data_IF_744211249935
#
_entry.id   IF_744211249935
#
_cell.length_a   1.000
_cell.length_b   1.000
_cell.length_c   1.000
_cell.angle_alpha   90.00
_cell.angle_beta   90.00
_cell.angle_gamma   90.00
#
_symmetry.space_group_name_H-M   'P 1'
#
loop_
_entity.id
_entity.type
_entity.pdbx_description
1 polymer ?
#
# COMPACT_ATOMS: atom_id res chain seq x y z
N UNK A 1 4.42 -31.69 -23.36
CA UNK A 1 4.89 -31.39 -24.72
C UNK A 1 2.86 -30.72 -25.78
N UNK A 2 1.88 -31.43 -24.99
CA UNK A 2 0.76 -30.96 -25.66
C UNK A 2 -0.28 -29.74 -24.79
N UNK A 3 0.72 -28.90 -24.25
CA UNK A 3 0.06 -27.72 -23.20
C UNK A 3 0.56 -26.57 -23.56
N UNK A 4 1.72 -26.39 -24.36
CA UNK A 4 2.35 -25.04 -24.74
C UNK A 4 1.09 -24.29 -25.74
N UNK A 5 0.32 -23.46 -24.90
CA UNK A 5 -0.05 -22.32 -25.93
C UNK A 5 0.89 -21.11 -25.20
N UNK A 6 1.35 -20.69 -26.54
CA UNK A 6 1.68 -18.53 -26.29
C UNK A 6 0.79 -18.13 -25.95
N UNK A 7 1.05 -17.78 -24.15
CA UNK A 7 0.16 -16.47 -23.84
C UNK A 7 0.87 -15.38 -23.92
N UNK A 8 0.23 -14.11 -23.98
CA UNK A 8 0.79 -12.94 -23.89
C UNK A 8 2.01 -11.93 -23.12
N UNK A 9 2.87 -13.16 -22.68
CA UNK A 9 3.77 -12.73 -21.67
C UNK A 9 5.36 -13.48 -22.23
N UNK A 10 5.93 -12.49 -23.07
CA UNK A 10 7.02 -13.22 -23.83
C UNK A 10 8.48 -13.57 -22.45
N UNK A 11 8.25 -12.97 -21.53
CA UNK A 11 9.18 -13.37 -20.03
C UNK A 11 8.58 -14.42 -19.71
N UNK A 12 7.47 -14.98 -19.59
CA UNK A 12 6.88 -15.83 -19.15
C UNK A 12 7.14 -17.40 -20.11
N UNK A 13 7.19 -17.47 -21.42
CA UNK A 13 7.67 -18.07 -22.41
C UNK A 13 9.37 -18.44 -22.27
N UNK A 14 10.03 -17.51 -21.82
CA UNK A 14 11.57 -17.32 -21.79
C UNK A 14 12.01 -18.38 -20.60
N UNK A 15 11.13 -17.90 -19.71
CA UNK A 15 10.70 -19.06 -18.37
C UNK A 15 10.53 -20.46 -18.23
N UNK A 16 9.37 -20.33 -19.11
CA UNK A 16 9.28 -21.84 -19.11
C UNK A 16 10.12 -22.35 -19.95
N UNK A 17 10.41 -22.10 -20.93
CA UNK A 17 11.43 -22.78 -21.79
C UNK A 17 12.71 -22.99 -21.16
N UNK A 18 13.14 -22.04 -20.38
CA UNK A 18 14.11 -22.42 -19.00
C UNK A 18 14.11 -23.76 -18.63
N UNK A 19 12.98 -24.10 -17.88
CA UNK A 19 12.30 -24.69 -17.52
C UNK A 19 12.20 -26.48 -17.97
N UNK A 20 11.91 -25.85 -19.13
CA UNK A 20 11.97 -27.48 -20.09
C UNK A 20 12.91 -28.38 -20.76
N UNK A 21 13.82 -27.24 -21.09
CA UNK A 21 15.32 -27.51 -21.80
C UNK A 21 15.58 -28.13 -21.55
N UNK A 22 15.53 -29.61 -22.49
CA UNK A 22 16.73 -30.91 -22.67
C UNK A 22 17.92 -30.45 -23.82
N UNK A 23 18.87 -30.61 -23.82
CA UNK A 23 19.44 -30.47 -24.62
C UNK A 23 20.24 -31.63 -25.15
N UNK A 24 20.64 -32.94 -24.50
CA UNK A 24 20.31 -34.05 -24.93
C UNK A 24 19.01 -34.58 -26.76
N UNK A 25 17.82 -33.61 -26.15
CA UNK A 25 16.97 -34.19 -27.47
C UNK A 25 17.02 -33.15 -28.99
N UNK A 26 18.10 -32.32 -28.43
CA UNK A 26 17.98 -30.94 -29.61
C UNK A 26 18.53 -31.34 -31.20
N UNK A 27 19.20 -32.50 -31.04
CA UNK A 27 19.53 -33.16 -32.07
C UNK A 27 18.74 -33.98 -32.89
N UNK A 28 17.65 -34.62 -31.96
CA UNK A 28 16.50 -35.47 -32.43
C UNK A 28 15.11 -34.42 -33.20
N UNK A 29 14.98 -33.43 -32.67
CA UNK A 29 14.05 -32.40 -33.02
C UNK A 29 14.06 -31.78 -34.50
N UNK A 30 14.99 -32.10 -35.24
CA UNK A 30 15.42 -31.66 -36.81
C UNK A 30 14.29 -32.69 -37.27
N UNK A 31 14.00 -33.56 -37.23
CA UNK A 31 13.38 -35.10 -37.69
C UNK A 31 11.84 -33.66 -38.05
N UNK A 32 11.20 -34.23 -39.15
CA UNK A 32 10.12 -34.08 -39.89
C UNK A 32 8.58 -33.50 -38.74
N UNK A 33 8.85 -34.94 -37.84
CA UNK A 33 7.79 -34.90 -37.25
C UNK A 33 7.76 -34.30 -35.62
N UNK A 34 8.83 -33.45 -35.64
CA UNK A 34 9.15 -32.45 -34.43
C UNK A 34 9.42 -31.27 -35.14
N UNK A 35 8.63 -30.62 -36.44
CA UNK A 35 9.46 -29.75 -36.68
C UNK A 35 8.78 -28.09 -35.94
N UNK A 36 7.68 -28.13 -35.92
CA UNK A 36 6.83 -27.13 -35.08
C UNK A 36 7.70 -26.81 -33.13
N UNK A 37 7.86 -27.93 -32.90
CA UNK A 37 8.40 -27.74 -31.82
C UNK A 37 9.90 -27.25 -31.79
N UNK A 38 10.75 -27.47 -32.74
CA UNK A 38 11.99 -27.40 -33.37
C UNK A 38 11.99 -25.99 -33.98
N UNK A 39 11.11 -25.73 -34.50
CA UNK A 39 10.72 -23.64 -34.87
C UNK A 39 10.36 -22.78 -33.36
N UNK A 40 9.48 -23.26 -32.51
CA UNK A 40 8.91 -23.09 -31.10
C UNK A 40 10.56 -22.65 -30.37
N UNK A 41 11.41 -23.81 -30.48
CA UNK A 41 12.83 -23.50 -29.36
C UNK A 41 13.60 -22.65 -30.25
N UNK A 42 13.61 -22.77 -31.26
CA UNK A 42 14.38 -21.14 -32.29
C UNK A 42 13.62 -20.32 -31.74
N UNK A 43 12.78 -19.93 -31.25
CA UNK A 43 11.75 -18.41 -31.15
C UNK A 43 12.21 -18.45 -29.89
N UNK A 44 12.30 -18.76 -28.89
CA UNK A 44 12.49 -18.86 -27.46
C UNK A 44 14.01 -18.44 -27.84
N UNK A 45 14.88 -19.35 -28.42
CA UNK A 45 16.57 -18.96 -28.15
C UNK A 45 16.54 -17.58 -28.74
N UNK A 46 15.80 -17.05 -29.60
CA UNK A 46 15.96 -15.81 -29.96
C UNK A 46 15.25 -14.99 -28.78
N UNK A 47 13.76 -14.91 -28.06
CA UNK A 47 13.54 -13.99 -27.27
C UNK A 47 14.42 -13.70 -25.99
N UNK A 48 15.38 -15.11 -25.78
CA UNK A 48 15.90 -15.57 -24.62
C UNK A 48 17.27 -14.50 -24.54
N UNK A 49 17.70 -14.22 -25.80
CA UNK A 49 18.89 -13.32 -26.39
C UNK A 49 18.61 -11.92 -26.35
N UNK A 50 17.23 -11.63 -26.66
CA UNK A 50 16.89 -10.26 -26.64
C UNK A 50 16.73 -9.68 -25.61
N UNK A 51 16.00 -10.51 -24.59
CA UNK A 51 15.58 -10.08 -23.42
C UNK A 51 17.02 -10.24 -22.51
N UNK A 52 18.35 -11.13 -22.55
CA UNK A 52 19.28 -10.77 -21.45
C UNK A 52 20.30 -9.45 -22.19
N UNK A 53 20.46 -9.14 -23.46
CA UNK A 53 20.61 -8.65 -24.18
C UNK A 53 20.22 -6.95 -23.78
N UNK A 54 18.54 -6.54 -23.49
CA UNK A 54 18.06 -5.40 -23.39
C UNK A 54 18.05 -5.24 -21.84
N UNK A 55 18.30 -6.67 -20.92
CA UNK A 55 18.08 -6.24 -19.57
C UNK A 55 19.43 -6.19 -18.97
N UNK A 56 20.59 -6.75 -19.75
CA UNK A 56 21.53 -6.50 -19.16
C UNK A 56 22.17 -4.92 -19.39
N UNK A 57 21.88 -4.35 -20.99
CA UNK A 57 22.11 -2.81 -21.34
C UNK A 57 21.73 -2.31 -20.06
N UNK A 58 19.98 -2.37 -19.86
CA UNK A 58 19.35 -1.52 -18.68
C UNK A 58 19.92 -1.69 -17.19
N UNK A 59 20.76 -2.83 -16.65
CA UNK A 59 21.72 -3.39 -15.24
C UNK A 59 22.85 -2.40 -15.63
N UNK A 60 23.09 -2.10 -16.59
CA UNK A 60 24.73 -1.08 -16.73
C UNK A 60 24.30 0.42 -16.66
N UNK A 61 23.19 0.28 -17.19
CA UNK A 61 23.11 1.85 -17.17
C UNK A 61 22.26 2.35 -15.62
N UNK A 62 21.82 1.61 -15.10
CA UNK A 62 21.61 1.49 -13.71
C UNK A 62 22.88 1.85 -12.94
N UNK A 63 24.04 1.00 -13.31
CA UNK A 63 25.12 1.04 -12.07
C UNK A 63 25.53 2.13 -12.10
N UNK A 64 25.53 3.14 -13.38
CA UNK A 64 25.83 4.54 -13.10
C UNK A 64 25.34 5.70 -12.49
N UNK A 65 24.43 5.27 -11.72
CA UNK A 65 23.18 5.73 -11.31
C UNK A 65 23.52 5.75 -9.27
N UNK A 66 23.43 6.40 -8.21
CA UNK A 66 23.26 6.29 -6.91
C UNK A 66 22.57 5.47 -6.55
N UNK A 67 23.17 4.45 -5.96
CA UNK A 67 22.02 3.20 -5.32
C UNK A 67 22.88 2.49 -4.22
N UNK A 68 21.80 2.27 -3.40
CA UNK A 68 22.67 1.74 -2.15
C UNK A 68 23.41 0.39 -2.00
N UNK A 69 24.78 0.51 -1.43
CA UNK A 69 25.95 -0.80 -1.64
C UNK A 69 25.28 -2.13 -1.87
N UNK A 70 24.31 -2.73 -0.92
CA UNK A 70 23.63 -3.91 -1.18
C UNK A 70 22.98 -4.32 -2.33
N UNK A 71 21.95 -3.52 -2.48
CA UNK A 71 21.63 -3.19 -4.18
C UNK A 71 22.77 -3.28 -5.32
N UNK A 72 23.81 -1.93 -5.21
CA UNK A 72 24.67 -1.98 -6.27
C UNK A 72 25.69 -3.47 -6.45
N UNK A 73 25.71 -4.17 -5.23
CA UNK A 73 26.36 -5.40 -5.38
C UNK A 73 25.33 -6.85 -6.10
N UNK A 74 24.17 -6.52 -5.80
CA UNK A 74 23.34 -7.59 -6.63
C UNK A 74 23.29 -7.09 -7.89
N UNK A 75 23.13 -5.91 -8.35
CA UNK A 75 22.92 -5.31 -9.32
C UNK A 75 24.28 -5.77 -10.32
N UNK A 76 25.98 -6.21 -10.05
CA UNK A 76 27.30 -6.16 -10.27
C UNK A 76 27.04 -7.48 -10.58
N UNK A 77 26.65 -8.29 -9.27
CA UNK A 77 26.61 -9.87 -10.10
C UNK A 77 25.49 -9.98 -10.87
N UNK A 78 24.37 -9.80 -11.11
CA UNK A 78 23.57 -9.80 -12.28
C UNK A 78 24.21 -9.34 -13.71
N UNK A 79 24.71 -8.70 -13.46
CA UNK A 79 25.77 -8.25 -14.64
C UNK A 79 26.49 -9.22 -15.04
N UNK A 80 27.58 -9.77 -14.19
CA UNK A 80 28.25 -10.73 -14.21
C UNK A 80 27.52 -11.96 -14.87
N UNK A 81 26.50 -12.21 -14.18
CA UNK A 81 25.97 -13.50 -14.40
C UNK A 81 25.45 -13.22 -16.03
N UNK A 82 24.80 -12.49 -16.69
CA UNK A 82 24.50 -12.04 -17.72
C UNK A 82 25.98 -12.13 -18.85
N UNK A 83 26.76 -11.99 -18.62
CA UNK A 83 27.70 -11.32 -19.34
C UNK A 83 28.75 -13.20 -19.46
N UNK A 84 28.60 -13.78 -18.33
CA UNK A 84 28.68 -15.47 -18.22
C UNK A 84 28.10 -16.21 -19.37
N UNK A 85 26.75 -16.00 -19.47
CA UNK A 85 26.16 -16.41 -20.68
C UNK A 85 26.72 -16.50 -22.20
N UNK A 86 27.54 -15.51 -21.91
CA UNK A 86 28.22 -15.50 -23.56
C UNK A 86 26.98 -15.31 -25.14
N UNK A 87 25.62 -14.84 -24.40
CA UNK A 87 24.85 -15.04 -25.34
C UNK A 87 24.55 -13.73 -25.91
N UNK A 88 25.24 -12.54 -25.77
CA UNK A 88 24.54 -11.15 -25.91
C UNK A 88 25.65 -11.25 -27.27
N UNK A 89 26.54 -11.48 -27.66
CA UNK A 89 27.60 -12.00 -28.90
C UNK A 89 26.24 -12.09 -30.60
N UNK A 90 25.34 -12.90 -29.99
CA UNK A 90 24.32 -13.06 -31.06
C UNK A 90 23.17 -11.73 -31.39
N UNK A 91 23.56 -11.02 -30.41
CA UNK A 91 21.67 -9.95 -30.14
C UNK A 91 21.89 -9.34 -32.08
N UNK A 92 20.68 -9.67 -32.92
CA UNK A 92 20.25 -9.51 -34.14
C UNK A 92 20.73 -9.67 -35.17
N UNK A 93 21.49 -11.23 -34.82
CA UNK A 93 22.14 -12.12 -35.78
C UNK A 93 21.43 -13.30 -35.48
N UNK A 94 21.30 -13.38 -37.33
CA UNK A 94 20.33 -14.89 -38.05
C UNK A 94 21.33 -15.85 -37.36
N UNK A 95 20.89 -16.79 -36.60
CA UNK A 95 21.39 -17.84 -35.76
C UNK A 95 21.06 -19.24 -36.92
N UNK A 96 22.78 -19.31 -36.89
CA UNK A 96 22.00 -21.10 -37.42
C UNK A 96 22.24 -22.00 -36.79
N UNK A 97 22.28 -23.43 -37.12
CA UNK A 97 21.85 -24.72 -35.83
C UNK A 97 23.11 -24.74 -34.89
N UNK A 98 23.95 -24.23 -35.49
CA UNK A 98 25.39 -24.93 -34.26
C UNK A 98 25.22 -23.55 -33.56
N UNK A 99 25.27 -22.47 -33.93
CA UNK A 99 25.27 -21.49 -32.53
C UNK A 99 24.29 -21.66 -31.95
N UNK A 100 22.70 -22.26 -32.48
CA UNK A 100 21.95 -22.19 -31.19
C UNK A 100 21.78 -23.32 -30.47
N UNK A 101 22.84 -24.52 -30.94
CA UNK A 101 23.15 -25.41 -29.91
C UNK A 101 24.11 -25.10 -29.30
N UNK A 102 25.25 -24.04 -29.78
CA UNK A 102 26.27 -24.22 -28.58
C UNK A 102 25.60 -22.75 -27.77
N UNK A 103 24.70 -22.16 -27.77
CA UNK A 103 23.70 -21.27 -26.80
C UNK A 103 23.46 -22.58 -25.49
N UNK A 104 22.19 -23.14 -26.11
CA UNK A 104 21.71 -24.35 -24.97
C UNK A 104 22.96 -25.05 -24.20
N UNK A 105 24.26 -25.24 -25.21
CA UNK A 105 24.84 -26.04 -24.11
C UNK A 105 25.56 -25.20 -23.15
N UNK A 106 25.70 -23.90 -23.41
CA UNK A 106 26.03 -22.85 -21.92
C UNK A 106 25.45 -22.50 -20.87
N UNK A 107 23.81 -22.70 -21.49
CA UNK A 107 22.70 -22.29 -20.91
C UNK A 107 22.39 -23.86 -19.95
N UNK A 108 22.62 -24.49 -20.04
CA UNK A 108 21.84 -26.12 -19.45
C UNK A 108 22.59 -26.11 -18.11
N UNK A 109 24.35 -26.14 -18.12
CA UNK A 109 24.90 -25.91 -16.78
C UNK A 109 24.61 -25.01 -15.69
N UNK A 110 24.23 -23.96 -15.99
CA UNK A 110 23.73 -22.78 -15.19
C UNK A 110 22.17 -23.17 -14.63
N UNK A 111 21.33 -23.60 -15.43
CA UNK A 111 20.09 -24.00 -15.06
C UNK A 111 20.29 -25.20 -13.65
N UNK A 112 21.63 -26.22 -13.99
CA UNK A 112 21.67 -27.12 -13.00
C UNK A 112 22.16 -26.83 -11.84
N UNK A 113 23.22 -25.24 -11.94
CA UNK A 113 23.68 -24.72 -10.75
C UNK A 113 22.33 -23.96 -10.04
N UNK A 114 21.35 -23.60 -10.52
CA UNK A 114 20.34 -22.48 -9.80
C UNK A 114 20.38 -21.23 -9.97
N UNK A 115 21.37 -20.65 -11.30
CA UNK A 115 21.32 -19.44 -10.85
C UNK A 115 20.95 -18.95 -12.13
N UNK A 116 20.10 -19.31 -12.73
CA UNK A 116 18.82 -18.56 -13.61
C UNK A 116 17.42 -18.60 -12.49
N UNK A 117 17.00 -19.43 -10.98
CA UNK A 117 16.56 -19.30 -9.99
C UNK A 117 16.62 -18.07 -9.53
N UNK A 118 18.16 -17.88 -9.23
CA UNK A 118 18.79 -16.52 -8.86
C UNK A 118 18.75 -15.43 -9.31
N UNK A 119 18.79 -15.55 -10.52
CA UNK A 119 18.16 -14.39 -11.60
C UNK A 119 16.67 -13.97 -11.78
N UNK A 120 16.18 -15.15 -11.11
CA UNK A 120 14.58 -14.92 -11.77
C UNK A 120 13.84 -14.14 -10.80
N UNK A 121 14.78 -14.35 -9.37
CA UNK A 121 14.15 -13.93 -8.04
C UNK A 121 14.11 -12.32 -7.85
N UNK A 122 15.86 -12.44 -8.37
CA UNK A 122 16.32 -10.26 -8.21
C UNK A 122 15.22 -9.80 -9.60
N UNK A 123 15.22 -10.43 -10.73
CA UNK A 123 14.52 -10.02 -11.68
C UNK A 123 12.69 -9.24 -11.29
N UNK A 124 12.30 -10.36 -10.59
CA UNK A 124 11.04 -9.73 -9.91
C UNK A 124 11.19 -9.02 -9.07
N UNK A 125 11.64 -8.82 -8.06
CA UNK A 125 12.38 -7.24 -7.55
C UNK A 125 12.78 -6.35 -7.86
N UNK A 126 13.83 -6.55 -9.06
CA UNK A 126 13.90 -5.14 -9.37
C UNK A 126 12.58 -4.51 -10.96
N UNK A 127 11.73 -5.65 -11.15
CA UNK A 127 10.21 -5.03 -11.14
C UNK A 127 9.21 -4.35 -10.25
N UNK A 128 9.55 -4.97 -9.07
CA UNK A 128 8.17 -4.83 -8.27
C UNK A 128 8.85 -3.19 -7.68
N UNK A 129 10.26 -3.12 -7.90
CA UNK A 129 10.91 -1.88 -7.13
C UNK A 129 10.69 -0.55 -8.54
N UNK A 130 11.02 -1.21 -9.43
CA UNK A 130 10.97 0.04 -10.68
C UNK A 130 9.47 0.30 -10.58
N UNK A 131 8.69 -0.49 -10.41
CA UNK A 131 7.11 0.06 -10.53
C UNK A 131 6.69 0.78 -9.29
N UNK A 132 7.41 0.77 -8.36
CA UNK A 132 6.77 1.15 -6.64
C UNK A 132 7.68 2.52 -7.19
N UNK A 133 9.02 2.99 -7.53
CA UNK A 133 9.61 4.00 -8.28
C UNK A 133 9.10 4.78 -8.72
N UNK A 134 8.34 3.97 -10.00
CA UNK A 134 7.56 5.06 -11.15
C UNK A 134 6.84 5.59 -10.41
N UNK A 135 5.43 4.59 -9.47
CA UNK A 135 4.38 5.09 -8.74
C UNK A 135 4.83 6.45 -7.98
N UNK A 136 6.19 6.42 -7.25
CA UNK A 136 6.13 7.55 -6.31
C UNK A 136 6.71 8.80 -7.13
N UNK A 137 7.02 8.66 -7.97
CA UNK A 137 7.51 9.46 -9.20
C UNK A 137 6.00 10.34 -9.47
N UNK A 138 5.29 9.24 -10.13
CA UNK A 138 3.76 9.93 -10.87
C UNK A 138 3.15 10.37 -9.91
N UNK A 139 2.96 10.44 -8.49
CA UNK A 139 1.86 10.68 -7.35
C UNK A 139 2.65 11.60 -6.75
N UNK A 140 4.33 11.79 -7.02
CA UNK A 140 4.57 12.84 -6.03
C UNK A 140 4.46 12.40 -4.89
N UNK A 141 5.30 11.41 -4.42
CA UNK A 141 5.40 10.73 -2.73
C UNK A 141 6.89 11.46 -2.05
N UNK A 142 6.62 11.36 -0.89
CA UNK A 142 7.91 11.98 -0.28
C UNK A 142 8.26 10.88 0.62
N UNK A 143 9.28 10.68 0.82
CA UNK A 143 9.88 9.33 1.51
C UNK A 143 9.76 9.45 2.94
N UNK A 144 8.93 9.00 4.21
CA UNK A 144 8.75 8.97 5.06
C UNK A 144 10.14 9.70 6.33
N UNK A 145 9.90 9.95 7.36
CA UNK A 145 10.97 10.13 8.74
C UNK A 145 10.46 9.23 9.74
N UNK A 146 10.99 8.57 10.47
CA UNK A 146 10.54 7.96 11.46
C UNK A 146 11.76 8.77 12.39
N UNK A 147 10.38 8.73 14.02
CA UNK A 147 11.33 9.58 15.06
C UNK A 147 11.12 9.10 16.46
N UNK A 148 11.93 8.73 17.33
CA UNK A 148 11.88 8.35 18.75
C UNK A 148 11.52 9.48 19.86
N UNK A 149 10.98 10.59 19.07
CA UNK A 149 10.46 11.56 19.64
C UNK A 149 9.09 11.74 20.43
N UNK A 150 8.04 11.06 19.46
CA UNK A 150 6.73 10.44 19.56
C UNK A 150 5.90 11.62 18.89
N UNK A 151 6.89 12.35 17.56
CA UNK A 151 5.71 13.22 16.82
C UNK A 151 5.10 12.82 16.15
N UNK A 152 3.79 12.67 15.69
CA UNK A 152 3.65 12.41 14.15
C UNK A 152 2.73 13.54 13.68
N UNK A 153 3.78 14.26 12.90
CA UNK A 153 3.57 15.27 11.77
C UNK A 153 3.72 14.73 10.03
N UNK A 154 2.27 14.94 9.30
CA UNK A 154 2.41 14.80 8.31
C UNK A 154 2.02 16.31 7.72
N UNK A 155 2.81 16.87 6.75
CA UNK A 155 2.18 18.57 5.82
C UNK A 155 1.42 17.97 4.75
N UNK A 156 0.49 18.59 4.47
CA UNK A 156 -0.34 18.74 3.24
C UNK A 156 -0.77 17.50 2.32
N UNK A 157 -1.02 16.20 3.31
CA UNK A 157 -1.16 15.00 2.71
C UNK A 157 -2.79 15.00 1.78
N UNK A 158 -2.66 13.71 0.99
CA UNK A 158 -3.77 13.62 0.43
C UNK A 158 -3.96 12.10 0.27
N UNK A 159 -5.38 11.59 -0.76
CA UNK A 159 -5.78 10.48 -0.51
C UNK A 159 -5.50 10.33 -2.41
N UNK A 160 -4.61 9.11 -2.70
CA UNK A 160 -4.20 8.47 -3.68
C UNK A 160 -5.37 9.07 -4.72
N UNK A 161 -6.44 7.93 -4.30
CA UNK A 161 -7.76 7.76 -5.31
C UNK A 161 -8.63 8.88 -5.68
N UNK A 162 -8.47 10.12 -5.07
CA UNK A 162 -8.79 11.09 -4.80
C UNK A 162 -8.28 12.44 -6.37
N UNK A 163 -9.35 12.71 -7.37
CA UNK A 163 -8.86 14.35 -8.11
C UNK A 163 -9.04 15.33 -7.47
N UNK A 164 -7.92 16.32 -7.93
CA UNK A 164 -8.37 17.50 -6.83
C UNK A 164 -8.40 17.54 -5.45
N UNK A 165 -7.83 16.43 -4.80
CA UNK A 165 -8.12 16.21 -3.13
C UNK A 165 -7.23 17.58 -2.57
N UNK A 166 -8.49 17.60 -1.66
CA UNK A 166 -8.33 18.95 -0.80
C UNK A 166 -6.55 18.88 0.35
N UNK A 167 -5.91 18.61 0.34
CA UNK A 167 -4.57 18.78 0.78
C UNK A 167 -4.85 18.95 2.60
N UNK A 168 -3.93 18.61 3.67
CA UNK A 168 -4.66 18.62 5.13
C UNK A 168 -3.13 18.18 5.53
N UNK A 169 -2.89 18.93 7.16
CA UNK A 169 -1.47 18.86 7.57
C UNK A 169 -2.31 17.95 9.17
N UNK A 170 -1.94 17.62 9.63
CA UNK A 170 -1.63 17.16 11.26
C UNK A 170 -0.65 16.80 11.66
N UNK A 171 -0.50 17.54 12.82
CA UNK A 171 0.69 17.81 13.90
C UNK A 171 0.55 17.35 15.05
N UNK A 172 0.34 16.50 15.46
CA UNK A 172 0.55 15.57 16.93
C UNK A 172 1.53 15.52 17.94
N UNK A 173 2.01 16.73 18.68
CA UNK A 173 2.60 16.91 19.82
C UNK A 173 2.29 16.99 21.24
N UNK A 174 2.88 15.97 21.81
CA UNK A 174 2.76 15.78 23.10
C UNK A 174 0.89 15.31 23.49
N UNK A 175 0.41 14.35 22.74
CA UNK A 175 -1.08 14.22 22.40
C UNK A 175 -0.88 12.90 22.15
N UNK A 176 -1.37 11.85 22.40
CA UNK A 176 -1.91 10.66 22.27
C UNK A 176 -3.33 10.15 21.71
N UNK A 177 -3.79 10.75 21.49
CA UNK A 177 -5.61 10.97 21.45
C UNK A 177 -5.85 12.06 20.25
N UNK A 178 -6.58 11.54 18.90
CA UNK A 178 -6.83 12.83 17.93
C UNK A 178 -8.10 11.97 17.61
N UNK A 179 -9.37 12.84 17.98
CA UNK A 179 -10.74 12.92 17.72
C UNK A 179 -11.10 13.65 16.89
N UNK A 180 -11.44 12.95 15.58
CA UNK A 180 -12.26 13.62 14.21
C UNK A 180 -13.60 13.91 15.10
N UNK A 181 -14.45 15.24 14.55
CA UNK A 181 -16.05 15.23 14.51
C UNK A 181 -16.47 16.15 13.33
N UNK A 182 -17.91 16.25 13.13
CA UNK A 182 -18.40 16.95 12.53
C UNK A 182 -19.17 15.56 11.41
N UNK A 183 -20.30 15.84 10.45
CA UNK A 183 -21.18 15.39 10.12
C UNK A 183 -20.41 13.76 8.66
N UNK A 184 -21.26 13.04 8.81
CA UNK A 184 -20.57 12.14 8.09
C UNK A 184 -20.30 11.71 6.60
N UNK A 185 -20.87 13.45 5.78
CA UNK A 185 -20.22 13.47 4.10
C UNK A 185 -19.02 14.66 4.44
N UNK A 186 -18.95 15.26 5.40
CA UNK A 186 -17.68 15.76 5.94
C UNK A 186 -16.17 15.59 5.30
N UNK A 187 -16.18 14.35 5.37
CA UNK A 187 -14.45 13.83 4.64
C UNK A 187 -13.90 13.35 5.65
N UNK A 188 -14.39 12.98 7.02
CA UNK A 188 -13.81 12.25 8.45
C UNK A 188 -13.08 10.87 7.72
N UNK A 189 -13.57 9.86 7.16
CA UNK A 189 -13.59 8.40 7.06
C UNK A 189 -12.48 8.99 5.75
N UNK A 190 -12.67 9.72 5.20
CA UNK A 190 -11.43 9.91 4.18
C UNK A 190 -9.95 10.71 4.65
N UNK A 191 -10.25 11.47 5.61
CA UNK A 191 -9.35 11.87 6.51
C UNK A 191 -8.62 10.82 7.02
N UNK A 192 -8.97 9.95 7.84
CA UNK A 192 -8.68 8.61 8.39
C UNK A 192 -7.91 7.70 7.69
N UNK A 193 -8.41 7.21 6.54
CA UNK A 193 -7.93 6.35 5.66
C UNK A 193 -6.68 6.87 5.03
N UNK A 194 -6.48 8.53 4.88
CA UNK A 194 -5.24 8.79 3.99
C UNK A 194 -4.47 8.86 5.47
N UNK A 195 -4.49 9.04 6.14
CA UNK A 195 -3.69 9.32 7.50
C UNK A 195 -3.14 7.62 7.72
N UNK A 196 -3.77 6.74 7.61
CA UNK A 196 -3.96 4.91 7.41
C UNK A 196 -2.96 4.36 6.73
N UNK A 197 -3.46 4.98 5.47
CA UNK A 197 -2.50 4.68 4.03
C UNK A 197 -1.00 5.30 4.62
N UNK A 198 -1.02 6.43 4.80
CA UNK A 198 0.30 6.87 4.99
C UNK A 198 1.51 6.27 5.61
N UNK A 199 1.07 5.66 7.03
CA UNK A 199 1.74 4.97 8.25
C UNK A 199 1.63 3.77 7.46
N UNK A 200 0.85 3.09 6.97
CA UNK A 200 1.04 2.03 6.53
C UNK A 200 1.99 1.96 5.63
N UNK A 201 2.15 2.78 4.70
CA UNK A 201 3.45 3.00 3.42
C UNK A 201 4.69 3.02 4.04
N UNK A 202 4.72 4.24 4.86
CA UNK A 202 5.67 4.53 5.81
C UNK A 202 6.23 2.74 6.26
N UNK A 203 5.84 2.14 7.27
CA UNK A 203 6.26 0.94 7.78
C UNK A 203 6.76 -0.30 6.55
N UNK A 204 5.99 0.10 5.59
CA UNK A 204 6.82 -0.81 3.93
C UNK A 204 7.96 -0.82 3.47
N UNK A 205 7.97 0.57 4.35
CA UNK A 205 9.18 1.37 3.28
C UNK A 205 9.29 2.23 2.08
N UNK A 206 7.83 2.34 1.69
CA UNK A 206 7.05 2.78 0.46
C UNK A 206 7.25 4.66 1.03
N UNK A 207 7.31 5.71 0.08
CA UNK A 207 6.91 6.86 0.10
C UNK A 207 5.58 7.25 0.11
N UNK A 208 4.58 8.13 0.79
CA UNK A 208 3.84 8.49 1.19
C UNK A 208 3.34 9.57 0.27
N UNK A 209 1.93 9.74 0.31
CA UNK A 209 1.13 10.90 -0.47
C UNK A 209 0.96 11.83 0.99
N UNK A 210 2.02 13.07 0.84
CA UNK A 210 2.17 14.05 1.59
C UNK A 210 3.41 14.98 0.96
N UNK A 211 3.60 16.27 1.13
CA UNK A 211 4.66 16.95 1.07
C UNK A 211 6.18 16.93 2.44
N UNK A 212 5.32 16.39 3.33
CA UNK A 212 6.70 16.11 4.37
C UNK A 212 5.61 15.18 5.40
N UNK A 213 6.19 13.96 5.93
CA UNK A 213 6.19 12.95 6.96
C UNK A 213 7.13 12.39 8.02
N UNK A 214 7.00 12.83 9.27
CA UNK A 214 8.08 12.37 10.15
C UNK A 214 6.85 11.75 11.31
N UNK A 215 7.29 10.88 11.72
CA UNK A 215 6.54 9.77 12.28
C UNK A 215 6.71 8.70 13.18
N UNK A 216 6.07 8.16 14.34
CA UNK A 216 6.92 7.62 15.56
C UNK A 216 6.83 6.35 14.63
N UNK A 217 7.74 5.03 15.02
CA UNK A 217 7.49 4.13 14.76
C UNK A 217 6.61 3.31 15.09
N UNK A 218 5.35 1.95 15.10
CA UNK A 218 4.78 1.34 15.33
C UNK A 218 5.09 -0.39 15.28
N UNK A 219 4.76 -0.68 16.38
CA UNK A 219 5.14 -2.30 15.95
C UNK A 219 3.80 -3.03 15.65
N UNK A 220 2.57 -2.46 16.14
CA UNK A 220 1.09 -2.87 15.73
C UNK A 220 0.46 -1.72 15.03
N UNK A 221 -0.36 -1.99 14.04
CA UNK A 221 -0.94 -0.71 13.40
C UNK A 221 -2.53 -1.79 13.43
N UNK A 222 -3.46 -0.84 13.64
CA UNK A 222 -4.79 -1.63 14.23
C UNK A 222 -6.09 -0.47 13.64
N UNK A 223 -6.78 -0.98 12.56
CA UNK A 223 -7.77 -0.33 11.91
C UNK A 223 -9.00 -0.51 11.93
N UNK A 224 -9.71 -0.15 12.59
CA UNK A 224 -11.11 -0.59 12.88
C UNK A 224 -12.09 0.82 11.90
N UNK A 225 -12.28 0.60 11.18
CA UNK A 225 -13.02 1.17 10.31
C UNK A 225 -14.54 0.96 10.08
N UNK A 226 -15.44 1.34 10.36
CA UNK A 226 -17.01 0.75 9.77
C UNK A 226 -17.00 0.04 8.36
N UNK A 227 -17.29 -1.15 8.89
CA UNK A 227 -17.77 -2.13 7.20
C UNK A 227 -19.17 -2.27 7.25
N UNK A 228 -19.74 -2.11 6.53
CA UNK A 228 -21.24 -2.59 6.59
C UNK A 228 -21.23 -3.91 6.67
N UNK A 229 -21.87 -4.63 7.60
CA UNK A 229 -22.71 -5.63 8.17
C UNK A 229 -21.39 -6.99 7.30
N UNK A 230 -20.53 -7.73 8.50
CA UNK A 230 -20.72 -8.94 8.61
C UNK A 230 -21.23 -9.68 9.16
N UNK A 231 -22.58 -10.34 8.97
CA UNK A 231 -24.02 -10.95 9.22
C UNK A 231 -23.46 -12.35 10.14
N UNK A 232 -21.92 -12.57 10.29
CA UNK A 232 -21.60 -14.00 9.95
C UNK A 232 -21.13 -14.71 11.17
N UNK A 233 -20.82 -14.14 11.68
CA UNK A 233 -20.30 -14.18 13.42
C UNK A 233 -21.01 -13.94 14.36
N UNK A 234 -22.32 -13.98 14.71
CA UNK A 234 -22.62 -14.19 15.94
C UNK A 234 -23.20 -13.47 17.48
N UNK A 235 -21.78 -12.52 16.69
CA UNK A 235 -22.07 -11.61 17.85
C UNK A 235 -22.61 -10.00 17.53
N UNK A 236 -23.38 -9.48 18.57
CA UNK A 236 -23.23 -8.06 18.05
C UNK A 236 -22.98 -7.57 17.95
N UNK A 237 -22.85 -6.13 16.70
CA UNK A 237 -22.05 -5.07 16.36
C UNK A 237 -20.92 -4.35 17.99
N UNK A 238 -22.08 -4.35 18.72
CA UNK A 238 -21.11 -3.51 19.76
C UNK A 238 -20.08 -4.49 20.79
N UNK A 239 -20.39 -5.81 20.62
CA UNK A 239 -19.60 -7.21 21.17
C UNK A 239 -18.24 -7.14 20.25
N UNK A 240 -18.48 -6.89 19.26
CA UNK A 240 -17.02 -6.93 18.38
C UNK A 240 -16.50 -5.78 18.36
N UNK A 241 -16.78 -4.71 18.86
CA UNK A 241 -16.24 -3.44 19.13
C UNK A 241 -15.22 -3.36 20.24
N UNK A 242 -15.83 -3.83 21.39
CA UNK A 242 -15.47 -3.85 22.64
C UNK A 242 -14.36 -5.28 22.75
N UNK A 243 -14.31 -5.94 21.89
CA UNK A 243 -13.50 -7.83 21.47
C UNK A 243 -12.70 -6.57 20.63
N UNK A 244 -12.44 -5.70 19.91
CA UNK A 244 -11.46 -5.02 19.58
C UNK A 244 -10.57 -4.44 20.25
N UNK A 245 -11.05 -3.70 20.95
CA UNK A 245 -10.58 -3.12 21.96
C UNK A 245 -9.87 -3.64 23.19
N UNK A 246 -10.06 -4.47 23.18
CA UNK A 246 -9.57 -5.51 24.22
C UNK A 246 -8.46 -6.04 23.90
N UNK A 247 -8.31 -6.45 22.46
CA UNK A 247 -7.38 -7.38 21.56
C UNK A 247 -5.96 -5.84 21.45
N UNK A 248 -6.68 -4.49 21.46
CA UNK A 248 -5.28 -3.55 21.21
C UNK A 248 -4.98 -3.14 22.57
N UNK A 249 -5.80 -3.42 23.82
CA UNK A 249 -5.49 -3.06 25.12
C UNK A 249 -4.44 -4.24 25.61
N UNK A 250 -4.66 -5.63 25.47
CA UNK A 250 -3.54 -6.50 25.44
C UNK A 250 -2.20 -6.54 24.59
N UNK A 251 -2.53 -5.58 23.51
CA UNK A 251 -0.92 -5.39 22.64
C UNK A 251 -0.13 -4.42 23.00
N UNK A 252 -1.32 -3.48 23.96
CA UNK A 252 -0.23 -2.38 24.32
C UNK A 252 0.95 -2.52 25.47
N UNK A 253 0.08 -3.63 26.54
CA UNK A 253 1.22 -4.16 27.19
C UNK A 253 2.80 -4.15 27.36
N UNK A 254 3.04 -4.72 25.83
CA UNK A 254 4.23 -4.67 25.43
C UNK A 254 5.01 -4.01 24.18
N UNK A 255 3.92 -3.36 23.44
CA UNK A 255 3.91 -2.68 21.94
C UNK A 255 3.89 -1.17 21.81
N UNK A 256 3.95 -0.41 20.90
CA UNK A 256 3.78 1.10 20.71
C UNK A 256 2.45 0.83 19.44
N UNK A 257 1.36 1.71 19.20
CA UNK A 257 0.67 0.52 18.70
C UNK A 257 0.09 1.92 17.94
N UNK A 258 -0.46 1.86 16.65
CA UNK A 258 -1.10 2.73 15.94
C UNK A 258 -2.70 2.45 15.91
N UNK A 259 -3.71 3.06 15.96
CA UNK A 259 -5.35 2.81 16.41
C UNK A 259 -5.68 3.63 15.94
N UNK A 260 -6.97 3.33 14.79
CA UNK A 260 -7.37 4.03 14.26
C UNK A 260 -9.30 2.96 14.82
N UNK A 261 -10.05 3.87 15.21
CA UNK A 261 -11.25 3.58 15.56
C UNK A 261 -12.38 4.72 14.84
N UNK A 262 -13.39 4.19 14.10
CA UNK A 262 -14.32 4.68 12.93
C UNK A 262 -15.90 4.72 13.65
N UNK A 263 -16.40 5.94 14.25
CA UNK A 263 -17.90 5.17 14.88
C UNK A 263 -18.13 4.35 16.50
N UNK A 264 -17.07 3.78 16.53
CA UNK A 264 -17.24 2.91 18.12
C UNK A 264 -18.01 3.18 18.89
N UNK A 265 -18.54 2.49 19.39
CA UNK A 265 -20.05 2.20 20.26
C UNK A 265 -21.34 2.50 19.84
N UNK A 266 -21.23 2.83 18.49
CA UNK A 266 -22.69 3.34 18.05
C UNK A 266 -23.72 2.80 18.13
N UNK A 267 -23.47 0.74 18.38
CA UNK A 267 -24.45 0.25 18.43
C UNK A 267 -25.14 -0.19 20.04
N UNK A 268 -25.54 0.89 20.86
CA UNK A 268 -26.07 1.03 21.87
C UNK A 268 -26.72 2.29 22.36
N UNK A 269 -27.59 2.38 23.56
CA UNK A 269 -27.73 3.85 24.03
C UNK A 269 -26.52 4.72 23.84
N UNK A 270 -26.99 5.99 23.49
CA UNK A 270 -26.16 7.35 23.17
C UNK A 270 -25.50 7.58 24.67
N UNK A 271 -26.23 7.44 25.73
CA UNK A 271 -25.26 7.72 27.33
C UNK A 271 -24.32 6.69 27.39
N UNK A 272 -24.78 5.25 27.35
CA UNK A 272 -23.46 4.27 27.32
C UNK A 272 -22.69 4.61 25.98
N UNK A 273 -22.71 4.87 25.37
CA UNK A 273 -21.57 4.77 24.39
C UNK A 273 -20.73 6.23 24.62
N UNK A 274 -21.36 7.24 24.89
CA UNK A 274 -20.80 8.40 25.84
C UNK A 274 -19.97 7.85 26.79
N UNK A 275 -20.44 7.49 27.69
CA UNK A 275 -19.98 7.07 28.86
C UNK A 275 -18.33 5.82 28.65
N UNK A 276 -18.64 5.20 27.84
CA UNK A 276 -17.79 3.89 27.48
C UNK A 276 -16.74 4.49 26.79
N UNK A 277 -17.10 5.22 26.11
CA UNK A 277 -16.08 6.31 24.95
C UNK A 277 -15.05 6.54 25.57
N UNK A 278 -15.91 7.49 26.52
CA UNK A 278 -15.03 8.82 27.18
C UNK A 278 -14.12 7.97 28.58
N UNK A 279 -14.19 6.63 28.90
CA UNK A 279 -13.82 5.98 29.81
C UNK A 279 -12.31 5.05 28.68
N UNK A 280 -13.02 4.52 27.74
CA UNK A 280 -11.41 4.03 26.64
C UNK A 280 -10.88 4.83 26.47
N UNK A 281 -11.06 6.00 25.77
CA UNK A 281 -10.40 7.31 25.18
C UNK A 281 -9.39 7.65 26.95
N UNK A 282 -10.02 7.97 27.74
CA UNK A 282 -8.77 8.42 29.17
C UNK A 282 -7.94 7.31 29.54
N UNK A 283 -8.77 5.35 29.03
CA UNK A 283 -7.66 4.50 29.59
C UNK A 283 -6.60 4.45 28.64
N UNK A 284 -6.69 4.48 27.29
CA UNK A 284 -5.86 4.73 26.01
C UNK A 284 -4.65 6.11 26.19
N UNK A 285 -4.99 7.37 26.58
CA UNK A 285 -4.13 8.28 26.38
C UNK A 285 -2.92 8.50 27.58
N UNK A 286 -3.09 7.34 28.75
CA UNK A 286 -2.53 6.48 29.68
C UNK A 286 -1.00 5.50 28.96
N UNK A 287 -1.17 5.22 27.31
CA UNK A 287 0.02 4.59 26.28
C UNK A 287 0.16 5.99 25.68
N UNK A 288 1.75 6.53 26.12
CA UNK A 288 2.48 7.61 25.47
C UNK A 288 2.91 7.16 24.19
N UNK A 289 3.03 6.02 23.72
CA UNK A 289 4.40 6.04 22.84
C UNK A 289 3.41 5.82 21.79
N UNK A 290 2.08 5.47 21.64
CA UNK A 290 0.98 5.00 20.89
C UNK A 290 0.18 5.60 20.62
N UNK A 291 -0.26 6.12 19.44
CA UNK A 291 -1.19 7.06 18.69
C UNK A 291 -2.68 6.69 18.61
N UNK A 292 -3.93 7.28 18.77
CA UNK A 292 -5.45 6.50 19.02
C UNK A 292 -5.73 7.61 18.04
N UNK A 293 -6.65 7.17 16.77
CA UNK A 293 -6.90 8.22 16.15
C UNK A 293 -8.71 7.85 16.04
N UNK A 294 -10.13 8.60 16.88
CA UNK A 294 -10.75 8.34 17.25
C UNK A 294 -11.78 8.92 15.81
N UNK A 295 -13.01 8.07 15.33
CA UNK A 295 -14.45 9.53 15.09
C UNK A 295 -15.60 8.96 15.94
N UNK A 296 -16.43 10.43 15.75
CA UNK A 296 -17.38 10.04 16.69
C UNK A 296 -18.51 11.12 16.13
N UNK A 297 -19.62 11.14 16.36
CA UNK A 297 -20.97 11.80 16.48
C UNK A 297 -21.58 12.29 17.46
N UNK A 298 -20.81 11.78 18.89
CA UNK A 298 -21.43 12.26 19.96
C UNK A 298 -20.48 13.30 20.64
N UNK A 299 -22.17 14.16 20.82
CA UNK A 299 -21.92 15.18 20.93
C UNK A 299 -21.42 16.02 22.70
N UNK A 300 -22.03 14.89 23.21
CA UNK A 300 -22.14 14.52 25.13
C UNK A 300 -20.63 14.38 25.55
N UNK A 301 -19.51 13.56 25.11
CA UNK A 301 -17.94 13.68 25.23
C UNK A 301 -17.24 14.86 25.31
N UNK A 302 -17.80 16.14 24.09
CA UNK A 302 -17.09 17.13 24.07
C UNK A 302 -16.34 17.54 25.11
N UNK A 303 -17.12 18.03 26.30
CA UNK A 303 -16.47 18.88 27.46
C UNK A 303 -15.47 17.80 28.29
N UNK A 304 -15.36 15.90 28.55
CA UNK A 304 -14.86 15.57 28.80
C UNK A 304 -13.54 15.16 28.24
N UNK A 305 -13.98 15.14 26.78
CA UNK A 305 -12.34 15.66 26.36
C UNK A 305 -11.50 16.67 25.93
N UNK A 306 -12.04 17.48 26.14
CA UNK A 306 -11.61 18.98 26.24
C UNK A 306 -10.35 19.56 27.27
N UNK A 307 -11.63 18.43 28.49
CA UNK A 307 -10.23 18.05 30.15
C UNK A 307 -9.33 17.23 29.61
N UNK A 308 -8.99 16.72 28.59
CA UNK A 308 -8.25 15.57 28.20
C UNK A 308 -6.99 16.49 27.40
N UNK A 309 -5.74 16.93 28.48
CA UNK A 309 -4.73 17.49 27.93
C UNK A 309 -3.82 16.48 26.74
N UNK A 310 -4.15 15.15 26.54
CA UNK A 310 -3.43 14.44 25.48
C UNK A 310 -4.62 14.05 24.42
N UNK A 311 -5.80 15.15 24.54
CA UNK A 311 -6.39 14.60 22.85
C UNK A 311 -6.36 16.13 22.41
N UNK A 312 -6.59 15.81 21.19
CA UNK A 312 -6.10 16.67 20.13
C UNK A 312 -7.41 16.62 19.38
N UNK A 313 -8.58 17.65 19.53
CA UNK A 313 -9.56 17.35 18.77
C UNK A 313 -9.71 18.19 17.58
N UNK A 314 -10.22 17.64 16.55
CA UNK A 314 -10.54 18.13 15.18
C UNK A 314 -11.79 17.66 14.88
N UNK A 315 -11.77 19.01 13.26
CA UNK A 315 -13.14 18.18 12.85
C UNK A 315 -13.29 19.10 10.79
N UNK A 316 -13.47 18.57 10.17
CA UNK A 316 -14.05 19.32 8.97
C UNK A 316 -14.65 20.28 8.95
N UNK A 317 -14.03 21.24 8.31
CA UNK A 317 -14.72 22.68 8.36
C UNK A 317 -15.80 22.76 7.61
N UNK A 318 -17.07 23.20 7.94
CA UNK A 318 -18.18 23.08 7.13
C UNK A 318 -19.15 24.26 7.60
N UNK A 319 -19.52 25.08 6.72
CA UNK A 319 -20.49 26.50 7.06
C UNK A 319 -21.42 26.06 6.04
N UNK A 320 -22.56 26.93 6.72
CA UNK A 320 -23.90 27.24 6.09
C UNK A 320 -23.45 28.58 5.54
N UNK A 321 -23.82 28.86 4.08
CA UNK A 321 -24.33 29.96 3.31
C UNK A 321 -25.83 29.79 2.32
N UNK A 322 -26.01 30.70 2.33
CA UNK A 322 -27.79 31.27 1.75
C UNK A 322 -28.59 29.74 1.52
N UNK A 323 -28.40 29.14 3.41
CA UNK A 323 -29.22 28.04 3.09
C UNK A 323 -28.31 26.52 2.59
N UNK A 324 -27.45 26.72 2.56
CA UNK A 324 -26.62 25.54 1.51
C UNK A 324 -25.89 25.34 2.18
N UNK A 325 -25.08 23.99 2.41
CA UNK A 325 -24.22 23.56 3.42
C UNK A 325 -22.84 23.15 2.23
N UNK A 326 -21.65 23.70 2.63
CA UNK A 326 -20.75 23.69 2.00
C UNK A 326 -19.75 22.94 2.91
N UNK A 327 -18.74 22.35 2.36
CA UNK A 327 -17.78 21.28 2.58
C UNK A 327 -16.11 22.03 2.19
N UNK A 328 -15.67 22.33 3.16
CA UNK A 328 -14.26 22.92 2.58
C UNK A 328 -13.39 21.76 2.59
N UNK A 329 -13.28 20.41 3.27
CA UNK A 329 -12.66 19.72 3.85
C UNK A 329 -11.54 19.70 4.16
N UNK A 330 -11.24 20.97 4.83
CA UNK A 330 -10.20 21.28 5.46
C UNK A 330 -10.30 21.13 7.10
N UNK A 331 -9.46 20.51 7.49
CA UNK A 331 -9.00 19.82 8.78
C UNK A 331 -8.52 21.22 9.76
N UNK A 332 -9.19 21.08 10.86
CA UNK A 332 -8.86 22.71 11.45
C UNK A 332 -9.58 21.68 13.30
N UNK A 333 -8.86 22.83 14.26
CA UNK A 333 -8.59 22.38 15.82
C UNK A 333 -9.93 22.89 16.24
N UNK A 334 -10.73 22.18 17.05
CA UNK A 334 -11.87 21.89 17.43
C UNK A 334 -12.95 20.83 17.27
N UNK A 335 -13.74 21.27 18.16
CA UNK A 335 -15.35 20.17 17.79
C UNK A 335 -16.47 21.33 16.69
N UNK A 336 -16.64 19.86 15.96
CA UNK A 336 -18.48 20.29 15.39
C UNK A 336 -19.38 20.01 15.89
N UNK A 337 -20.03 21.33 16.21
CA UNK A 337 -21.58 21.27 16.96
C UNK A 337 -22.60 21.47 15.76
N UNK A 338 -22.69 21.74 14.51
CA UNK A 338 -23.46 21.48 13.44
C UNK A 338 -24.36 20.37 13.04
N UNK A 339 -25.62 20.31 13.72
CA UNK A 339 -26.38 19.22 13.28
C UNK A 339 -27.02 19.33 11.74
N UNK A 340 -26.07 19.05 10.79
CA UNK A 340 -26.58 18.86 9.67
C UNK A 340 -27.12 17.70 9.35
N UNK A 341 -27.96 17.04 9.90
CA UNK A 341 -28.74 15.94 9.26
C UNK A 341 -30.46 16.38 8.94
N UNK A 342 -30.68 17.36 10.06
CA UNK A 342 -31.83 18.32 9.26
C UNK A 342 -31.56 19.14 8.31
N UNK A 343 -30.89 19.77 8.48
CA UNK A 343 -30.48 20.23 7.13
C UNK A 343 -30.35 19.81 6.11
N UNK A 344 -30.09 18.24 5.86
CA UNK A 344 -29.78 17.73 4.95
C UNK A 344 -31.24 17.39 4.22
N UNK A 345 -32.30 17.03 5.05
CA UNK A 345 -33.36 16.36 4.83
C UNK A 345 -33.92 17.43 4.68
N UNK A 346 -33.85 18.85 4.67
CA UNK A 346 -34.67 20.38 4.09
C UNK A 346 -33.80 20.22 2.70
N UNK A 347 -32.30 20.09 2.53
CA UNK A 347 -31.91 20.82 0.85
C UNK A 347 -32.24 19.54 0.39
N UNK A 348 -32.43 18.19 0.76
CA UNK A 348 -33.14 17.75 0.03
C UNK A 348 -34.53 17.37 -0.74
N UNK A 349 -35.10 18.01 -0.20
CA UNK A 349 -36.97 18.57 -0.46
C UNK A 349 -37.74 17.71 0.47
N UNK A 350 -37.39 16.46 1.77
CA UNK A 350 -37.90 15.39 1.81
C UNK A 350 -39.12 15.56 2.56
N UNK A 351 -38.97 17.44 2.89
CA UNK A 351 -40.32 17.93 3.96
C UNK A 351 -41.13 18.17 3.14
N UNK A 352 -40.72 18.54 1.57
CA UNK A 352 -41.77 19.11 0.46
C UNK A 352 -42.83 17.96 0.31
N UNK A 353 -41.73 16.68 0.00
CA UNK A 353 -42.35 15.16 -0.49
C UNK A 353 -43.49 14.76 0.64
N UNK A 354 -42.78 14.54 2.12
CA UNK A 354 -43.69 14.27 2.68
C UNK A 354 -45.21 14.64 3.47
N UNK A 355 -45.10 15.93 3.05
CA UNK A 355 -46.30 16.80 3.24
C UNK A 355 -47.34 16.93 2.08
N UNK A 356 -46.95 16.18 1.39
CA UNK A 356 -47.75 15.79 -0.15
C UNK A 356 -48.48 14.61 -0.06
#
# INVERSE_FOLDING_TARGET
INSYEIKENRVSAIQKFLDEIDVSQYNYFTSIKYREYFKEININISLLIDFFYHFGLLLRNFQKKETCLEYSYEIEKMIVFINSLTINEFYDEELDFKQRKNILVKIAPEIDKGNFDLFWDFFYMFDVYSSIAKGIKLNNLVFPQFNSENIFKIENFYHLDLTNAVKNTLNVKNKTIVVFTGANMSGKSTTMKSISIIVLLAHLGIAVPAEYCNIPFYDSIFLYFSVNDNLKEGYSHFAQEIINVKSVLLELKSKNCFVVFDEIFSGTNINDAAQITVNTINGLSKFKNSLFIFSTHLNLIEDHLTENERALLLHLECFLDSNKLLFTYKLTEGWSRLEIGKLLFDQYGLNELLNT
#
